data_IF_586750451630
#
_entry.id   IF_586750451630
#
_cell.length_a   1.000
_cell.length_b   1.000
_cell.length_c   1.000
_cell.angle_alpha   90.00
_cell.angle_beta   90.00
_cell.angle_gamma   90.00
#
_symmetry.space_group_name_H-M   'P 1'
#
loop_
_entity.id
_entity.type
_entity.pdbx_description
1 polymer ?
#
# COMPACT_ATOMS: atom_id res chain seq x y z
N UNK A 1 -6.93 17.06 -7.99
CA UNK A 1 -6.67 15.38 -8.02
C UNK A 1 -5.95 15.28 -9.15
N UNK A 2 -4.76 14.54 -9.03
CA UNK A 2 -4.45 14.37 -10.44
C UNK A 2 -5.73 13.00 -10.81
N UNK A 3 -5.36 12.47 -12.13
CA UNK A 3 -5.64 11.74 -12.98
C UNK A 3 -5.12 10.33 -12.80
N UNK A 4 -5.66 9.30 -11.90
CA UNK A 4 -5.32 8.37 -12.03
C UNK A 4 -4.57 7.53 -13.00
N UNK A 5 -5.05 7.60 -14.32
CA UNK A 5 -4.59 6.96 -15.59
C UNK A 5 -3.36 7.95 -16.03
N UNK A 6 -3.36 9.03 -15.72
CA UNK A 6 -1.75 9.50 -15.94
C UNK A 6 -1.04 9.12 -14.73
N UNK A 7 -1.01 9.01 -13.65
CA UNK A 7 -0.19 8.23 -12.54
C UNK A 7 0.17 7.12 -13.11
N UNK A 8 -0.51 6.13 -13.76
CA UNK A 8 -0.69 4.57 -14.13
C UNK A 8 0.37 4.69 -15.02
N UNK A 9 0.36 5.57 -15.89
CA UNK A 9 1.72 5.79 -16.91
C UNK A 9 2.78 5.88 -16.35
N UNK A 10 2.75 6.95 -15.48
CA UNK A 10 4.49 6.98 -14.09
C UNK A 10 4.70 6.14 -13.72
N UNK A 11 3.69 4.95 -12.86
CA UNK A 11 3.99 3.92 -11.87
C UNK A 11 4.21 3.01 -12.26
N UNK A 12 3.72 2.72 -13.31
CA UNK A 12 3.45 1.17 -14.37
C UNK A 12 4.94 0.93 -15.14
N UNK A 13 5.96 -0.31 -14.99
CA UNK A 13 6.96 -0.35 -15.09
C UNK A 13 8.03 -0.40 -14.92
N UNK A 14 7.77 0.27 -13.26
CA UNK A 14 8.72 1.09 -12.28
C UNK A 14 9.01 -0.16 -11.40
N UNK A 15 10.02 0.06 -10.47
CA UNK A 15 10.44 -0.70 -9.61
C UNK A 15 10.23 -0.28 -8.30
N UNK A 16 9.68 -0.87 -7.56
CA UNK A 16 9.60 -0.86 -5.81
C UNK A 16 10.86 -0.58 -5.18
N UNK A 17 11.13 0.53 -4.84
CA UNK A 17 12.82 0.70 -3.80
C UNK A 17 12.44 -0.03 -2.31
N UNK A 18 11.55 0.52 -2.11
CA UNK A 18 10.68 0.60 -0.23
C UNK A 18 9.40 0.63 -0.37
N UNK A 19 8.63 0.68 0.97
CA UNK A 19 7.22 0.99 1.46
C UNK A 19 7.47 1.33 2.36
N UNK A 20 6.85 2.40 3.13
CA UNK A 20 6.40 2.86 4.70
C UNK A 20 5.45 3.08 4.93
N UNK A 21 5.27 3.24 6.46
CA UNK A 21 4.08 4.02 6.97
C UNK A 21 4.62 4.76 7.57
N UNK A 22 3.30 5.67 7.73
CA UNK A 22 3.56 6.63 8.63
C UNK A 22 3.11 6.07 10.43
N UNK A 23 4.18 7.13 11.27
CA UNK A 23 3.62 6.62 12.69
C UNK A 23 1.87 6.29 13.26
N UNK A 24 1.73 4.60 13.52
CA UNK A 24 0.60 4.61 13.80
C UNK A 24 0.39 5.33 14.83
N UNK A 25 -0.75 6.15 14.33
CA UNK A 25 -1.48 7.07 15.31
C UNK A 25 -2.63 6.29 15.60
N UNK A 26 -2.57 6.72 17.38
CA UNK A 26 -3.83 5.50 18.26
C UNK A 26 -5.29 6.16 17.57
N UNK A 27 -6.38 5.46 17.15
CA UNK A 27 -7.59 5.75 16.45
C UNK A 27 -7.98 6.80 17.56
N UNK A 28 -8.95 7.56 17.18
CA UNK A 28 -10.01 8.22 18.09
C UNK A 28 -10.26 7.75 18.77
N UNK A 29 -11.00 6.22 18.76
CA UNK A 29 -11.96 5.53 19.57
C UNK A 29 -11.72 4.24 19.96
N UNK A 30 -11.40 3.58 20.82
CA UNK A 30 -11.38 2.28 21.32
C UNK A 30 -13.17 1.94 21.59
N UNK A 31 -13.52 1.15 20.10
CA UNK A 31 -14.97 0.68 20.39
C UNK A 31 -14.71 -0.16 21.16
N UNK A 32 -16.01 -0.80 22.34
CA UNK A 32 -15.23 -1.72 23.14
C UNK A 32 -15.54 -3.06 22.43
N UNK A 33 -14.89 -4.07 22.16
CA UNK A 33 -14.76 -5.39 21.41
C UNK A 33 -14.73 -5.49 19.69
N UNK A 34 -14.15 -4.24 19.05
CA UNK A 34 -13.57 -4.29 18.20
C UNK A 34 -11.88 -3.84 17.86
N UNK A 35 -11.16 -4.11 18.62
CA UNK A 35 -9.81 -4.01 18.58
C UNK A 35 -9.45 -2.25 18.69
N UNK A 36 -7.62 -2.30 18.21
CA UNK A 36 -7.29 -0.65 18.67
C UNK A 36 -7.40 -0.33 16.55
N UNK A 37 -8.50 0.00 16.53
CA UNK A 37 -8.13 1.11 15.40
C UNK A 37 -6.73 2.05 15.00
N UNK A 38 -5.79 1.73 13.76
CA UNK A 38 -4.88 2.54 13.60
C UNK A 38 -4.90 3.51 12.52
N UNK A 39 -4.50 4.76 12.52
CA UNK A 39 -4.43 5.67 11.62
C UNK A 39 -3.02 5.73 11.00
N UNK A 40 -3.28 5.43 10.01
CA UNK A 40 -1.10 5.95 8.97
C UNK A 40 -1.54 6.02 7.93
N UNK A 41 -0.85 6.37 7.06
CA UNK A 41 -0.20 6.63 5.80
C UNK A 41 0.44 5.70 5.00
N UNK A 42 0.27 5.33 4.04
CA UNK A 42 1.44 4.55 3.27
C UNK A 42 1.80 4.83 1.95
N UNK A 43 3.25 4.62 2.14
CA UNK A 43 4.06 5.43 1.32
C UNK A 43 5.13 4.31 0.65
N UNK A 44 4.87 4.33 -0.90
CA UNK A 44 5.52 3.44 -1.62
C UNK A 44 6.31 4.38 -2.53
N UNK A 45 7.71 3.81 -2.15
CA UNK A 45 8.84 4.21 -3.00
C UNK A 45 9.36 4.19 -4.19
N UNK A 46 9.72 4.31 -5.41
CA UNK A 46 9.96 3.99 -6.21
C UNK A 46 11.40 4.39 -6.80
N UNK A 47 12.41 3.14 -7.30
CA UNK A 47 13.56 2.94 -8.11
C UNK A 47 14.13 4.53 -8.82
N UNK A 48 13.25 5.16 -9.18
CA UNK A 48 13.07 6.80 -9.75
C UNK A 48 12.82 7.98 -8.65
N UNK A 49 13.37 7.44 -7.37
CA UNK A 49 13.07 8.07 -5.97
C UNK A 49 11.78 9.03 -5.83
N UNK A 50 10.99 9.12 -6.94
CA UNK A 50 9.58 9.53 -6.26
C UNK A 50 8.81 8.66 -5.33
N UNK A 51 8.03 9.53 -4.56
CA UNK A 51 7.14 8.88 -3.44
C UNK A 51 5.68 8.97 -3.38
N UNK A 52 4.71 8.24 -3.57
CA UNK A 52 3.30 8.10 -4.15
C UNK A 52 2.62 7.48 -2.44
N UNK A 53 1.94 8.28 -1.79
CA UNK A 53 1.08 7.27 -0.84
C UNK A 53 -0.57 7.08 -1.72
N UNK A 54 -0.17 5.73 -1.03
CA UNK A 54 -1.47 4.67 -1.46
C UNK A 54 -2.75 4.88 -0.37
N UNK A 55 -3.73 5.33 -0.73
CA UNK A 55 -4.85 5.44 0.13
C UNK A 55 -5.71 4.32 -0.43
N UNK A 56 -6.94 3.84 -0.04
CA UNK A 56 -7.47 2.54 -0.51
C UNK A 56 -8.87 3.01 -1.92
N UNK A 57 -8.87 4.47 -2.29
CA UNK A 57 -9.52 4.87 -3.50
C UNK A 57 -8.85 6.31 -4.17
N UNK A 58 -7.48 5.95 -3.30
CA UNK A 58 -6.55 7.36 -4.18
C UNK A 58 -4.86 6.68 -4.34
N UNK A 59 -4.27 7.27 -5.22
CA UNK A 59 -2.91 7.28 -5.51
C UNK A 59 -2.79 8.88 -5.82
N UNK A 60 -1.72 9.26 -4.72
CA UNK A 60 -1.09 10.25 -5.47
C UNK A 60 0.35 10.91 -4.96
N UNK A 61 0.99 11.49 -5.34
CA UNK A 61 2.22 11.99 -5.01
C UNK A 61 2.62 12.58 -3.94
N UNK A 62 3.22 11.64 -2.50
CA UNK A 62 3.64 11.99 -1.30
C UNK A 62 4.62 13.00 -1.12
N UNK A 63 3.96 14.13 -0.55
CA UNK A 63 4.36 15.65 -0.36
C UNK A 63 4.89 15.89 1.45
N UNK A 64 4.33 14.71 1.93
CA UNK A 64 4.79 14.92 3.81
C UNK A 64 5.68 15.34 4.06
N UNK A 65 5.95 15.89 5.30
CA UNK A 65 7.26 15.80 6.03
C UNK A 65 7.23 14.62 7.37
N UNK A 66 5.93 13.84 7.62
CA UNK A 66 5.98 13.36 8.65
C UNK A 66 6.73 12.04 8.58
N UNK A 67 7.31 11.82 10.03
CA UNK A 67 8.52 10.18 9.79
C UNK A 67 7.59 9.17 8.69
N UNK A 68 8.69 8.59 8.25
CA UNK A 68 8.30 7.15 7.47
C UNK A 68 9.17 6.36 7.78
N UNK A 69 8.41 5.29 8.59
CA UNK A 69 8.92 3.64 9.38
C UNK A 69 9.20 2.66 7.90
N UNK A 70 10.11 1.93 7.55
CA UNK A 70 9.73 1.13 6.96
C UNK A 70 9.00 -0.07 6.89
N UNK A 71 8.51 -0.50 6.31
CA UNK A 71 7.87 -2.07 6.09
C UNK A 71 8.53 -2.82 5.67
N UNK A 72 8.78 -3.70 6.36
CA UNK A 72 9.53 -5.12 6.53
C UNK A 72 9.09 -6.63 7.33
N UNK A 73 9.41 -7.58 6.29
CA UNK A 73 9.11 -8.67 7.17
C UNK A 73 9.20 -8.84 8.36
N UNK A 74 10.01 -8.18 9.41
CA UNK A 74 10.27 -8.30 10.48
C UNK A 74 8.86 -7.51 11.67
N UNK A 75 8.72 -6.07 10.81
CA UNK A 75 7.61 -5.09 11.43
C UNK A 75 6.22 -5.34 11.13
N UNK A 76 6.11 -5.90 9.88
CA UNK A 76 4.58 -5.87 9.73
C UNK A 76 3.99 -7.87 9.50
N UNK A 77 4.85 -8.58 10.40
CA UNK A 77 4.79 -9.34 10.34
C UNK A 77 4.59 -10.59 9.03
N UNK A 78 5.43 -10.32 7.58
CA UNK A 78 5.19 -10.68 6.45
C UNK A 78 5.61 -12.16 6.02
N UNK A 79 5.20 -12.73 5.92
CA UNK A 79 5.94 -14.17 5.19
C UNK A 79 7.29 -14.35 4.46
N UNK A 80 8.53 -14.50 4.68
CA UNK A 80 9.91 -14.40 3.84
C UNK A 80 9.89 -14.28 2.60
N UNK A 81 8.98 -14.94 1.78
CA UNK A 81 8.72 -15.41 0.31
C UNK A 81 7.72 -14.30 -0.13
N UNK A 82 7.16 -13.11 0.48
CA UNK A 82 6.97 -11.97 0.15
C UNK A 82 7.80 -10.72 -0.16
N UNK A 83 8.03 -10.96 -1.32
CA UNK A 83 9.44 -10.17 -1.65
C UNK A 83 8.43 -8.89 -2.36
N UNK A 84 8.58 -7.62 -2.25
CA UNK A 84 8.18 -6.51 -3.17
C UNK A 84 9.20 -5.36 -3.04
N UNK A 85 10.61 -5.58 -2.84
CA UNK A 85 11.57 -4.70 -2.96
C UNK A 85 11.92 -5.46 -4.38
N UNK A 86 12.61 -4.13 -5.22
CA UNK A 86 12.98 -4.47 -6.56
C UNK A 86 11.68 -4.68 -7.71
N UNK A 87 10.68 -5.34 -7.30
CA UNK A 87 9.88 -5.87 -8.07
C UNK A 87 8.88 -4.70 -8.82
N UNK A 88 8.52 -5.24 -9.99
CA UNK A 88 8.53 -4.45 -11.08
C UNK A 88 6.45 -3.70 -11.08
N UNK A 89 6.28 -2.51 -10.84
CA UNK A 89 4.92 -2.59 -10.72
C UNK A 89 4.25 -2.72 -12.26
N UNK A 90 3.07 -3.90 -12.76
CA UNK A 90 2.83 -4.42 -13.81
C UNK A 90 1.01 -4.05 -14.46
N UNK A 91 0.83 -3.51 -13.13
CA UNK A 91 -0.69 -2.67 -12.94
C UNK A 91 -1.51 -2.13 -12.10
N UNK A 92 -2.77 -1.56 -12.04
CA UNK A 92 -3.11 -0.51 -10.97
C UNK A 92 -4.52 -0.87 -11.32
N UNK A 93 -4.88 -1.83 -10.26
CA UNK A 93 -6.13 -2.71 -10.23
C UNK A 93 -6.67 -1.49 -9.61
N UNK A 94 -8.38 -1.57 -10.18
CA UNK A 94 -9.52 -0.86 -9.35
C UNK A 94 -10.88 -2.39 -9.32
N UNK A 95 -10.63 -2.61 -8.00
CA UNK A 95 -11.84 -3.85 -7.88
C UNK A 95 -13.00 -3.19 -8.03
N UNK A 96 -14.39 -4.38 -7.39
CA UNK A 96 -15.70 -3.89 -7.25
C UNK A 96 -16.03 -2.65 -6.08
N UNK A 97 -15.23 -2.95 -5.06
CA UNK A 97 -15.54 -2.11 -4.16
C UNK A 97 -14.73 -0.61 -4.15
N UNK A 98 -13.64 0.14 -5.65
CA UNK A 98 -13.26 0.96 -5.74
C UNK A 98 -12.24 0.91 -4.62
N UNK A 99 -11.57 -0.41 -4.54
CA UNK A 99 -10.11 -0.21 -3.70
C UNK A 99 -9.24 -0.29 -5.07
N UNK A 100 -8.08 0.07 -4.65
CA UNK A 100 -6.91 -0.04 -5.56
C UNK A 100 -5.79 -0.71 -5.09
N UNK A 101 -5.62 -1.72 -6.02
CA UNK A 101 -4.34 -2.72 -5.82
C UNK A 101 -2.92 -2.24 -6.52
N UNK A 102 -1.97 -2.22 -5.92
CA UNK A 102 -0.62 -2.24 -6.72
C UNK A 102 -0.06 -3.99 -7.01
N UNK A 103 -0.21 -3.99 -8.65
CA UNK A 103 0.00 -5.72 -8.86
C UNK A 103 1.85 -5.53 -9.26
N UNK A 104 2.48 -6.51 -8.66
CA UNK A 104 4.05 -6.57 -9.00
C UNK A 104 4.03 -8.16 -10.04
N UNK A 105 5.00 -7.98 -10.75
CA UNK A 105 5.59 -8.90 -11.39
C UNK A 105 6.01 -10.64 -10.81
N UNK A 106 5.91 -10.58 -9.73
CA UNK A 106 5.82 -11.67 -9.27
C UNK A 106 4.74 -12.36 -8.77
N UNK A 107 3.69 -11.65 -8.96
CA UNK A 107 2.11 -12.02 -8.61
C UNK A 107 1.75 -11.07 -6.75
N UNK A 108 2.78 -10.30 -6.56
CA UNK A 108 1.94 -9.90 -4.97
C UNK A 108 1.24 -8.99 -5.65
N UNK A 109 0.46 -8.55 -4.59
CA UNK A 109 -0.31 -7.44 -4.42
C UNK A 109 -0.05 -6.49 -3.22
N UNK A 110 -0.37 -4.93 -3.62
CA UNK A 110 -0.28 -4.27 -2.16
C UNK A 110 -1.53 -3.71 -2.09
N UNK A 111 -2.23 -3.48 -1.27
CA UNK A 111 -3.15 -2.52 -1.17
C UNK A 111 -3.37 -1.70 0.73
N UNK A 112 -3.74 -0.75 0.46
CA UNK A 112 -3.91 -0.14 1.53
C UNK A 112 -5.67 0.14 1.49
N UNK A 113 -6.37 0.06 2.63
CA UNK A 113 -7.99 0.01 3.25
C UNK A 113 -7.82 1.18 4.41
N UNK A 114 -9.27 1.99 4.74
CA UNK A 114 -9.85 2.89 5.85
C UNK A 114 -10.79 2.33 6.47
N UNK A 115 -11.92 1.55 6.08
CA UNK A 115 -13.22 1.56 6.54
C UNK A 115 -13.00 0.81 8.24
N UNK A 116 -12.00 0.23 8.71
CA UNK A 116 -11.81 0.06 10.16
C UNK A 116 -11.17 -0.10 10.66
N UNK A 117 -10.21 1.35 10.61
CA UNK A 117 -8.77 1.67 10.55
C UNK A 117 -8.04 1.40 9.42
N UNK A 118 -6.99 1.78 9.12
CA UNK A 118 -5.75 1.98 8.35
C UNK A 118 -5.33 0.52 8.51
N UNK A 119 -5.71 -0.10 7.05
CA UNK A 119 -4.66 -1.55 7.75
C UNK A 119 -4.21 -1.49 5.94
N UNK A 120 -2.65 -1.96 5.60
CA UNK A 120 -1.79 -2.40 4.73
C UNK A 120 -1.71 -3.84 4.62
N UNK A 121 -2.01 -4.48 3.41
CA UNK A 121 -2.04 -5.77 3.11
C UNK A 121 -0.56 -5.80 2.16
N UNK A 122 0.03 -6.77 1.84
CA UNK A 122 0.86 -7.22 1.14
C UNK A 122 0.47 -8.91 1.02
N UNK A 123 0.48 -9.62 -0.14
CA UNK A 123 -0.07 -11.08 -0.32
C UNK A 123 0.23 -11.22 -1.56
N UNK A 124 -0.15 -12.74 -1.93
CA UNK A 124 0.05 -13.46 -2.61
C UNK A 124 -1.09 -12.89 -4.00
N UNK A 125 -1.40 -12.85 -5.74
CA UNK A 125 -2.37 -12.36 -5.92
C UNK A 125 -3.49 -13.82 -6.16
N UNK A 126 -2.69 -14.94 -6.09
CA UNK A 126 -3.69 -16.16 -5.98
C UNK A 126 -4.56 -16.39 -4.63
N UNK A 127 -4.25 -15.73 -3.50
CA UNK A 127 -5.18 -15.78 -2.27
C UNK A 127 -5.79 -14.85 -2.04
N UNK A 128 -6.57 -14.01 -3.67
CA UNK A 128 -7.88 -13.18 -3.53
C UNK A 128 -8.46 -13.27 -4.65
N UNK A 129 -8.09 -14.71 -5.50
CA UNK A 129 -9.08 -15.41 -6.03
C UNK A 129 -9.32 -16.81 -5.46
N UNK A 130 -10.56 -16.86 -4.67
CA UNK A 130 -10.91 -17.61 -4.15
C UNK A 130 -12.40 -17.61 -4.51
N UNK A 131 -13.33 -18.41 -5.58
CA UNK A 131 -14.86 -18.03 -5.59
C UNK A 131 -15.69 -18.70 -3.95
#
# INVERSE_FOLDING_TARGET
>A
MQNIEQLKDEIIGQKIKALYHTPKGDGEELIPGLGNFYTFDTVIVLENEKLYRLGDDYLIEWLGKDELVEVTHQNWNLPDDLIFNGKCIVDIVLDKNKLYYILLENQIIINHTSDLGCELFIRKYDDIIKP
#
